data_IF_924978828334
#
_entry.id   IF_924978828334
#
_cell.length_a   1.000
_cell.length_b   1.000
_cell.length_c   1.000
_cell.angle_alpha   90.00
_cell.angle_beta   90.00
_cell.angle_gamma   90.00
#
_symmetry.space_group_name_H-M   'P 1'
#
loop_
_entity.id
_entity.type
_entity.pdbx_description
1 polymer ?
#
# COMPACT_ATOMS: atom_id res chain seq x y z
N UNK A 1 -5.10 28.49 38.34
CA UNK A 1 -5.71 28.42 37.03
C UNK A 1 -4.28 27.87 35.99
N UNK A 2 -3.27 28.45 36.02
CA UNK A 2 -2.30 28.05 35.40
C UNK A 2 -1.28 26.22 36.23
N UNK A 3 -2.04 26.37 37.10
CA UNK A 3 -1.10 24.98 37.79
C UNK A 3 -1.95 23.69 36.89
N UNK A 4 -3.18 23.93 36.76
CA UNK A 4 -4.21 22.43 36.56
C UNK A 4 -3.65 22.43 34.91
N UNK A 5 -3.97 23.43 33.65
CA UNK A 5 -3.27 23.48 32.69
C UNK A 5 -2.22 22.27 32.30
N UNK A 6 -0.88 22.69 33.26
CA UNK A 6 0.43 22.12 33.03
C UNK A 6 0.42 20.16 33.69
N UNK A 7 -0.29 19.79 34.10
CA UNK A 7 -0.58 18.55 34.11
C UNK A 7 -1.24 17.76 33.34
N UNK A 8 -2.46 18.53 32.52
CA UNK A 8 -2.77 17.57 31.67
C UNK A 8 -1.71 17.36 30.49
N UNK A 9 -1.05 18.69 29.78
CA UNK A 9 0.12 18.10 28.72
C UNK A 9 1.07 17.17 28.75
N UNK A 10 1.66 17.17 30.45
CA UNK A 10 2.78 16.13 30.49
C UNK A 10 1.34 14.18 30.36
N UNK A 11 0.82 14.36 31.13
CA UNK A 11 -0.26 13.18 30.80
C UNK A 11 -0.22 12.81 29.24
N UNK A 12 -0.40 13.47 28.49
CA UNK A 12 -0.58 13.44 27.31
C UNK A 12 1.00 12.73 26.47
N UNK A 13 1.98 12.96 27.61
CA UNK A 13 3.40 12.94 26.40
C UNK A 13 3.93 11.41 27.05
N UNK A 14 3.57 11.19 28.27
CA UNK A 14 3.48 9.88 28.69
C UNK A 14 2.76 8.27 28.08
N UNK A 15 1.86 8.91 27.44
CA UNK A 15 1.21 7.75 26.50
C UNK A 15 1.20 7.16 25.15
N UNK A 16 2.20 8.03 24.46
CA UNK A 16 3.28 8.12 23.08
C UNK A 16 4.33 7.16 23.64
N UNK A 17 4.34 5.86 23.84
CA UNK A 17 5.02 4.51 23.39
C UNK A 17 5.81 4.74 22.30
N UNK A 18 6.90 4.89 22.03
CA UNK A 18 7.85 4.65 20.59
C UNK A 18 7.32 3.15 20.28
N UNK A 19 6.86 3.02 19.58
CA UNK A 19 6.54 1.84 18.52
C UNK A 19 7.81 1.68 17.77
N UNK A 20 8.57 0.36 18.01
CA UNK A 20 9.59 0.03 16.97
C UNK A 20 9.27 -0.36 15.56
N UNK A 21 9.56 0.39 14.60
CA UNK A 21 9.49 0.39 13.45
C UNK A 21 9.13 -1.50 12.58
N UNK A 22 9.90 -2.18 13.66
CA UNK A 22 9.92 -3.64 13.03
C UNK A 22 8.78 -4.23 13.34
N UNK A 23 7.37 -3.41 13.53
CA UNK A 23 6.19 -4.27 14.07
C UNK A 23 5.31 -3.95 12.49
N UNK A 24 5.57 -2.85 11.67
CA UNK A 24 4.97 -3.56 10.29
C UNK A 24 5.07 -4.37 9.58
N UNK A 25 5.80 -5.63 9.83
CA UNK A 25 6.29 -6.03 9.19
C UNK A 25 5.94 -8.07 9.56
N UNK A 26 5.43 -7.93 11.15
CA UNK A 26 4.82 -8.76 11.60
C UNK A 26 3.08 -9.61 11.09
N UNK A 27 2.37 -8.61 11.33
CA UNK A 27 1.00 -8.70 10.59
C UNK A 27 0.74 -9.17 9.48
N UNK A 28 1.40 -10.34 8.98
CA UNK A 28 1.53 -10.93 7.69
C UNK A 28 1.78 -12.45 8.26
N UNK A 29 1.48 -12.86 9.49
CA UNK A 29 2.08 -14.25 9.75
C UNK A 29 1.15 -14.90 10.63
N UNK A 30 -0.03 -15.03 10.80
CA UNK A 30 -0.73 -15.37 11.33
C UNK A 30 -2.14 -15.46 10.57
N UNK A 31 -1.76 -17.06 9.28
CA UNK A 31 -2.78 -18.11 9.21
C UNK A 31 -2.06 -19.62 9.30
N UNK A 32 -2.26 -20.76 9.83
CA UNK A 32 -2.05 -22.04 10.00
C UNK A 32 -0.48 -22.66 10.32
N UNK A 33 -1.12 -23.01 11.65
CA UNK A 33 -0.34 -24.08 12.12
C UNK A 33 -0.45 -25.64 11.34
N UNK A 34 0.53 -25.59 10.63
CA UNK A 34 0.27 -27.59 10.43
C UNK A 34 1.72 -28.19 11.85
N UNK A 35 0.93 -28.73 11.97
CA UNK A 35 1.79 -30.09 12.74
C UNK A 35 2.45 -31.01 11.71
N UNK A 36 3.92 -31.08 12.17
CA UNK A 36 4.19 -32.07 11.46
C UNK A 36 4.97 -33.04 12.45
N UNK A 37 5.24 -34.25 12.42
CA UNK A 37 5.11 -35.46 13.31
C UNK A 37 6.78 -35.38 13.83
N UNK A 38 7.60 -35.20 14.88
CA UNK A 38 8.66 -35.65 14.84
C UNK A 38 9.09 -36.92 14.92
N UNK A 39 10.49 -37.04 13.88
CA UNK A 39 11.35 -38.01 13.48
C UNK A 39 12.88 -37.92 13.18
N UNK A 40 13.35 -38.55 13.80
CA UNK A 40 14.78 -38.51 13.70
C UNK A 40 15.58 -38.05 12.67
N UNK A 41 16.47 -36.98 12.23
CA UNK A 41 16.71 -36.73 11.07
C UNK A 41 18.27 -37.21 11.16
N UNK A 42 18.71 -37.72 9.92
CA UNK A 42 20.06 -38.42 9.38
C UNK A 42 21.07 -37.25 9.06
N UNK A 43 22.37 -37.32 9.68
CA UNK A 43 23.08 -36.37 9.41
C UNK A 43 23.52 -36.55 8.08
N UNK A 44 23.32 -35.48 7.31
CA UNK A 44 24.41 -35.41 5.62
C UNK A 44 25.37 -34.28 5.68
N UNK A 45 26.71 -34.65 6.29
CA UNK A 45 27.62 -33.50 5.41
C UNK A 45 27.99 -32.60 4.17
N UNK A 46 28.07 -31.95 3.59
CA UNK A 46 28.40 -31.08 3.01
C UNK A 46 27.51 -29.61 2.08
N UNK A 47 28.39 -28.65 2.53
CA UNK A 47 27.76 -27.28 2.85
C UNK A 47 26.81 -26.96 1.22
N UNK A 48 25.66 -26.58 2.09
CA UNK A 48 25.08 -25.06 1.16
C UNK A 48 24.42 -24.57 1.81
N UNK A 49 24.82 -23.26 1.79
CA UNK A 49 24.53 -21.88 1.90
C UNK A 49 23.23 -21.80 1.96
N UNK A 50 22.61 -21.88 3.79
CA UNK A 50 21.08 -21.28 3.50
C UNK A 50 20.80 -20.36 2.84
N UNK A 51 20.03 -20.16 1.73
CA UNK A 51 19.14 -18.85 0.90
C UNK A 51 18.42 -18.36 2.17
N UNK A 52 19.20 -17.64 2.95
CA UNK A 52 18.53 -16.45 3.61
C UNK A 52 17.31 -16.21 2.83
N UNK A 53 15.85 -16.57 3.80
CA UNK A 53 14.48 -16.02 3.05
C UNK A 53 14.29 -14.34 2.72
N UNK A 54 14.86 -13.70 1.96
CA UNK A 54 14.70 -12.54 1.49
C UNK A 54 13.49 -12.29 1.85
N UNK A 55 13.36 -11.44 2.98
CA UNK A 55 12.14 -10.68 3.74
C UNK A 55 11.74 -9.72 1.86
N UNK A 56 10.48 -10.01 1.46
CA UNK A 56 10.03 -8.86 0.74
C UNK A 56 9.79 -7.53 1.30
N UNK A 57 10.38 -6.24 1.08
CA UNK A 57 10.53 -5.07 0.86
C UNK A 57 9.42 -4.37 1.04
N UNK A 58 8.36 -4.26 1.72
CA UNK A 58 7.03 -3.58 0.98
C UNK A 58 7.35 -2.36 0.73
N UNK A 59 8.05 -1.54 1.48
CA UNK A 59 7.79 -0.03 2.34
C UNK A 59 9.08 0.37 2.14
N UNK A 60 9.40 1.61 1.58
CA UNK A 60 10.69 2.50 2.64
C UNK A 60 10.64 3.20 3.80
N UNK A 61 11.58 3.35 5.09
CA UNK A 61 11.17 3.29 6.09
C UNK A 61 10.71 4.96 6.12
N UNK A 62 9.83 5.49 7.67
CA UNK A 62 9.47 6.41 7.76
C UNK A 62 10.12 7.29 7.77
N UNK A 63 10.07 8.38 7.50
CA UNK A 63 10.84 10.09 8.34
C UNK A 63 11.24 9.97 9.41
N UNK A 64 11.97 11.09 9.44
CA UNK A 64 11.99 11.13 10.84
C UNK A 64 12.41 12.77 11.03
N UNK A 65 12.19 13.37 11.96
CA UNK A 65 12.49 14.73 12.16
C UNK A 65 10.59 15.59 11.93
N UNK A 66 10.86 17.12 12.22
CA UNK A 66 9.40 18.09 12.07
C UNK A 66 9.39 18.22 10.53
N UNK A 67 10.21 18.09 9.53
CA UNK A 67 10.23 18.69 8.23
C UNK A 67 10.55 17.47 7.88
N UNK A 68 9.67 17.08 6.53
CA UNK A 68 10.22 16.38 5.45
C UNK A 68 10.22 17.25 3.85
N UNK A 69 11.89 16.68 2.82
CA UNK A 69 11.77 17.12 1.97
C UNK A 69 12.07 16.31 0.97
N UNK A 70 11.21 16.14 0.23
CA UNK A 70 11.53 15.18 -1.05
C UNK A 70 12.56 15.71 -2.22
N UNK A 71 13.40 15.27 -1.67
CA UNK A 71 14.49 15.29 -3.06
C UNK A 71 14.23 14.69 -4.21
N UNK A 72 15.04 15.01 -5.32
CA UNK A 72 15.54 13.72 -6.42
C UNK A 72 15.89 12.81 -6.40
N UNK A 73 17.06 12.53 -5.02
CA UNK A 73 17.77 11.44 -4.60
C UNK A 73 16.72 10.71 -4.04
N UNK A 74 15.42 10.76 -3.28
CA UNK A 74 14.53 9.95 -2.58
C UNK A 74 13.64 9.50 -3.75
N UNK A 75 13.04 10.13 -5.07
CA UNK A 75 12.62 9.65 -6.36
C UNK A 75 13.25 8.90 -6.84
N UNK A 76 14.49 8.95 -7.16
CA UNK A 76 15.12 7.64 -8.00
C UNK A 76 15.06 6.73 -7.13
N UNK A 77 15.52 6.63 -5.95
CA UNK A 77 15.39 5.19 -4.62
C UNK A 77 13.90 4.73 -5.03
N UNK A 78 13.57 5.58 -4.51
CA UNK A 78 11.83 5.09 -4.59
C UNK A 78 11.15 4.51 -5.96
N UNK A 79 12.23 4.75 -7.01
CA UNK A 79 11.99 4.20 -8.57
C UNK A 79 12.65 2.85 -8.93
N UNK A 80 13.40 2.86 -7.59
CA UNK A 80 14.60 1.92 -8.44
C UNK A 80 14.45 0.59 -7.86
N UNK A 81 13.72 0.97 -5.82
CA UNK A 81 13.10 0.06 -5.64
C UNK A 81 11.59 -0.75 -5.94
N UNK A 82 11.05 0.37 -6.56
CA UNK A 82 9.85 -0.06 -7.17
C UNK A 82 10.19 -1.21 -8.53
N UNK A 83 10.92 -0.59 -9.13
CA UNK A 83 11.62 -1.84 -10.30
C UNK A 83 12.32 -3.09 -10.13
N UNK A 84 12.86 -3.08 -8.75
CA UNK A 84 13.44 -4.39 -8.29
C UNK A 84 12.12 -5.05 -7.63
N UNK A 85 11.23 -4.68 -6.84
CA UNK A 85 9.99 -5.42 -6.20
C UNK A 85 9.34 -6.37 -7.01
N UNK A 86 9.52 -7.36 -6.22
CA UNK A 86 8.10 -8.35 -7.54
C UNK A 86 7.14 -8.48 -7.09
N UNK A 87 6.42 -6.68 -6.64
CA UNK A 87 5.52 -6.62 -6.34
C UNK A 87 5.31 -5.46 -7.72
N UNK A 88 6.18 -4.67 -8.41
CA UNK A 88 6.40 -3.71 -9.10
C UNK A 88 5.99 -2.74 -8.31
N UNK A 89 5.85 -2.19 -7.49
CA UNK A 89 5.95 -0.88 -6.70
C UNK A 89 6.38 -1.10 -5.34
N UNK A 90 6.89 0.31 -4.91
CA UNK A 90 7.14 0.59 -3.36
C UNK A 90 6.66 1.64 -3.36
N UNK A 91 6.08 1.40 -1.35
CA UNK A 91 6.05 2.55 -0.86
C UNK A 91 6.45 3.35 -0.13
N UNK A 92 6.59 4.57 0.07
CA UNK A 92 6.90 5.14 0.92
C UNK A 92 6.43 5.97 1.66
N UNK A 93 6.02 6.00 2.77
CA UNK A 93 5.35 7.01 4.32
C UNK A 93 6.41 8.18 4.16
N UNK A 94 5.44 9.31 4.23
CA UNK A 94 5.79 10.61 4.47
C UNK A 94 5.21 11.24 5.87
N UNK A 95 4.64 10.25 5.74
CA UNK A 95 3.93 10.57 7.94
C UNK A 95 5.07 9.73 8.36
N UNK A 96 4.93 10.01 9.68
CA UNK A 96 6.10 9.52 11.11
C UNK A 96 6.07 8.61 11.95
N UNK A 97 4.92 7.73 11.40
CA UNK A 97 4.15 6.66 12.29
C UNK A 97 2.68 6.22 11.88
N UNK A 98 2.30 4.90 11.93
CA UNK A 98 1.08 4.72 12.07
C UNK A 98 -0.23 5.27 12.84
N UNK A 99 0.09 5.93 13.76
CA UNK A 99 -0.80 6.65 14.47
C UNK A 99 -0.88 7.88 14.23
N UNK A 100 -0.18 8.43 13.04
CA UNK A 100 -0.92 9.43 12.60
C UNK A 100 -2.40 10.05 11.80
N UNK A 101 -3.06 10.59 12.50
CA UNK A 101 -4.41 11.13 11.57
C UNK A 101 -4.16 11.21 10.33
N UNK A 102 -3.34 11.73 9.90
CA UNK A 102 -3.48 11.96 8.35
C UNK A 102 -2.41 10.95 7.55
N UNK A 103 -2.43 9.76 7.20
CA UNK A 103 -1.15 9.12 6.32
C UNK A 103 -1.14 9.80 5.22
N UNK A 104 0.00 9.75 4.86
CA UNK A 104 0.43 10.31 3.29
C UNK A 104 1.94 9.52 3.28
N UNK A 105 2.00 8.80 2.00
CA UNK A 105 2.94 8.04 1.26
C UNK A 105 2.94 8.24 -0.25
N UNK A 106 4.29 8.38 -0.91
CA UNK A 106 4.65 8.11 -1.88
C UNK A 106 4.22 6.39 -2.19
N UNK A 107 3.76 6.39 -3.52
CA UNK A 107 3.76 5.21 -4.22
C UNK A 107 4.26 4.75 -5.65
N UNK A 108 5.35 4.61 -5.92
CA UNK A 108 5.98 4.33 -7.14
C UNK A 108 5.88 2.82 -7.52
N UNK A 109 5.33 2.81 -8.55
CA UNK A 109 4.59 2.23 -9.30
C UNK A 109 5.11 1.46 -10.98
N UNK A 110 5.29 0.36 -10.98
CA UNK A 110 5.72 0.17 -12.52
C UNK A 110 4.14 -0.83 -13.16
N UNK A 111 4.55 -0.85 -14.59
CA UNK A 111 3.27 -1.53 -15.15
C UNK A 111 3.63 -2.91 -15.12
N UNK A 112 2.64 -3.71 -14.65
CA UNK A 112 2.59 -5.23 -14.33
C UNK A 112 2.39 -4.93 -12.68
N UNK A 113 2.05 -3.99 -12.01
CA UNK A 113 1.80 -4.26 -10.71
C UNK A 113 0.41 -4.09 -10.64
N UNK A 114 -0.02 -5.42 -10.12
CA UNK A 114 -1.35 -5.45 -9.45
C UNK A 114 -1.73 -5.28 -8.52
N UNK A 115 -2.85 -4.02 -8.15
CA UNK A 115 -3.35 -3.96 -6.70
C UNK A 115 -4.61 -4.26 -6.38
N UNK A 116 -4.92 -5.34 -5.66
CA UNK A 116 -6.33 -6.14 -5.93
C UNK A 116 -7.42 -4.94 -5.04
N UNK A 117 -8.43 -5.73 -5.77
CA UNK A 117 -9.77 -4.52 -5.57
C UNK A 117 -10.22 -4.36 -4.05
N UNK A 118 -10.03 -3.85 -3.67
CA UNK A 118 -10.58 -3.13 -2.09
C UNK A 118 -11.35 -1.50 -1.43
N UNK A 119 -11.93 -2.23 -0.53
CA UNK A 119 -12.35 -0.72 -0.34
C UNK A 119 -11.78 -0.19 1.57
N UNK A 120 -12.05 0.54 1.82
CA UNK A 120 -12.13 1.04 2.94
C UNK A 120 -13.26 1.72 3.65
N UNK A 121 -13.78 0.24 4.89
CA UNK A 121 -15.04 0.27 5.42
C UNK A 121 -15.43 1.08 5.90
N UNK A 122 -14.44 1.82 6.70
CA UNK A 122 -14.11 3.02 8.10
C UNK A 122 -15.34 4.07 7.31
N UNK A 123 -16.11 4.48 8.20
CA UNK A 123 -16.96 5.76 8.21
C UNK A 123 -15.88 6.99 8.15
N UNK A 124 -15.87 8.00 7.23
CA UNK A 124 -15.30 9.13 6.81
C UNK A 124 -13.44 8.32 6.40
N UNK A 125 -13.47 7.47 6.26
CA UNK A 125 -11.57 6.61 5.64
C UNK A 125 -11.95 7.05 4.18
N UNK A 126 -11.50 8.46 3.66
CA UNK A 126 -11.54 8.81 2.62
C UNK A 126 -10.26 8.85 2.23
N UNK A 127 -9.62 8.44 0.86
CA UNK A 127 -8.52 8.62 0.40
C UNK A 127 -8.50 9.31 -1.21
N UNK A 128 -7.24 10.15 -1.22
CA UNK A 128 -6.91 10.85 -2.03
C UNK A 128 -5.46 10.26 -3.26
N UNK A 129 -5.66 10.17 -4.47
CA UNK A 129 -4.50 9.79 -5.25
C UNK A 129 -4.25 11.28 -6.00
N UNK A 130 -2.84 11.43 -6.58
CA UNK A 130 -2.94 12.81 -7.00
C UNK A 130 -1.56 12.04 -7.93
N UNK A 131 -1.55 11.89 -9.06
CA UNK A 131 -0.56 11.54 -10.21
C UNK A 131 0.94 12.49 -10.20
N UNK A 132 1.99 12.24 -9.79
CA UNK A 132 2.92 13.06 -9.61
C UNK A 132 3.72 12.93 -10.79
N UNK A 133 3.79 11.51 -11.27
CA UNK A 133 4.62 11.40 -12.65
C UNK A 133 3.93 10.22 -13.18
N UNK A 134 4.10 9.99 -14.43
CA UNK A 134 3.16 8.97 -15.10
C UNK A 134 2.14 8.86 -15.76
N UNK A 135 1.69 7.72 -15.19
CA UNK A 135 -0.15 7.88 -15.80
C UNK A 135 -0.74 7.12 -14.88
N UNK A 136 -2.04 7.22 -14.24
CA UNK A 136 -2.88 5.87 -13.50
C UNK A 136 -4.07 5.46 -13.70
N UNK A 137 -3.64 4.45 -13.94
CA UNK A 137 -5.28 3.84 -14.29
C UNK A 137 -6.29 3.69 -13.32
N UNK A 138 -7.76 3.95 -12.86
CA UNK A 138 -8.33 3.71 -11.47
C UNK A 138 -9.65 3.37 -12.02
N UNK A 139 -10.18 2.48 -11.75
CA UNK A 139 -11.17 1.90 -12.08
C UNK A 139 -12.34 1.01 -10.78
N UNK A 140 -13.77 1.65 -10.61
CA UNK A 140 -14.48 1.12 -9.47
C UNK A 140 -15.32 0.38 -9.86
N UNK A 141 -16.11 0.06 -8.46
CA UNK A 141 -16.83 -1.59 -8.66
C UNK A 141 -17.99 -1.13 -8.16
N UNK A 142 -19.22 -2.02 -8.47
CA UNK A 142 -20.27 -2.29 -7.26
C UNK A 142 -19.58 -3.74 -6.79
N UNK A 143 -20.31 -4.06 -5.00
CA UNK A 143 -20.12 -4.74 -4.77
C UNK A 143 -20.48 -6.51 -5.27
N UNK A 144 -20.89 -6.62 -6.34
CA UNK A 144 -20.53 -7.90 -7.00
C UNK A 144 -19.54 -7.84 -8.59
N UNK A 145 -18.39 -7.05 -7.99
CA UNK A 145 -17.11 -6.70 -9.22
C UNK A 145 -17.65 -6.27 -10.48
N UNK A 146 -19.35 -5.71 -10.48
CA UNK A 146 -19.28 -5.19 -12.05
C UNK A 146 -18.68 -3.90 -11.99
N UNK A 147 -17.77 -3.77 -13.21
CA UNK A 147 -17.38 -1.78 -13.43
C UNK A 147 -18.31 -0.93 -13.35
N UNK A 148 -17.85 -0.41 -12.81
CA UNK A 148 -18.85 1.28 -12.53
C UNK A 148 -18.13 2.54 -13.42
N UNK A 149 -16.93 3.08 -12.78
CA UNK A 149 -16.38 3.70 -13.69
C UNK A 149 -14.49 3.16 -14.31
N UNK A 150 -14.27 3.99 -15.24
CA UNK A 150 -12.77 3.61 -15.44
C UNK A 150 -12.40 5.44 -15.72
N UNK A 151 -10.67 5.58 -15.14
CA UNK A 151 -10.70 6.86 -15.30
C UNK A 151 -9.11 6.55 -15.70
N UNK A 152 -8.34 7.34 -16.75
CA UNK A 152 -6.98 7.64 -17.05
C UNK A 152 -6.51 8.84 -16.61
N UNK A 153 -5.57 9.07 -15.88
CA UNK A 153 -5.20 10.20 -14.96
C UNK A 153 -3.94 10.18 -14.94
N UNK A 154 -3.21 11.46 -15.71
CA UNK A 154 -2.33 12.48 -16.10
C UNK A 154 -1.63 12.65 -14.86
N UNK A 155 -0.82 13.26 -15.43
CA UNK A 155 0.51 14.08 -14.23
C UNK A 155 -0.74 15.82 -13.65
N UNK A 156 -0.78 15.64 -12.70
CA UNK A 156 -1.43 16.70 -12.08
C UNK A 156 -3.37 16.68 -11.68
N UNK A 157 -3.31 15.47 -12.00
CA UNK A 157 -4.98 14.74 -12.42
C UNK A 157 -4.92 14.34 -10.55
N UNK A 158 -6.21 14.07 -10.34
CA UNK A 158 -6.36 13.56 -9.09
C UNK A 158 -7.87 12.77 -8.77
N UNK A 159 -7.52 11.77 -7.94
CA UNK A 159 -9.26 10.88 -7.57
C UNK A 159 -9.09 11.27 -6.49
N UNK A 160 -10.47 11.61 -5.56
CA UNK A 160 -10.59 11.51 -4.16
C UNK A 160 -12.21 10.03 -3.81
N UNK A 161 -11.60 9.60 -3.28
CA UNK A 161 -12.64 8.43 -2.95
C UNK A 161 -12.94 8.12 -1.46
N UNK A 162 -14.44 8.44 -1.38
CA UNK A 162 -15.04 8.33 -0.41
C UNK A 162 -14.99 6.49 0.17
N UNK A 163 -15.14 6.37 1.70
CA UNK A 163 -15.95 5.31 1.99
C UNK A 163 -16.38 4.30 1.35
N UNK A 164 -15.87 3.13 1.45
CA UNK A 164 -16.73 1.90 0.78
C UNK A 164 -16.75 1.93 -0.72
N UNK A 165 -15.91 2.31 -1.68
CA UNK A 165 -16.21 2.18 -2.97
C UNK A 165 -14.86 1.65 -2.89
N UNK A 166 -15.51 0.78 -3.72
CA UNK A 166 -14.68 -0.70 -4.29
C UNK A 166 -13.63 -0.07 -5.63
N UNK A 167 -12.71 -0.30 -5.38
CA UNK A 167 -11.62 0.25 -6.60
C UNK A 167 -10.13 -0.98 -6.41
N UNK A 168 -9.98 -0.35 -7.70
CA UNK A 168 -8.06 -0.31 -8.08
C UNK A 168 -7.82 0.83 -8.34
N UNK A 169 -5.81 0.17 -8.71
CA UNK A 169 -4.73 0.98 -9.41
C UNK A 169 -4.34 0.15 -9.80
N UNK A 170 -3.35 0.57 -11.42
CA UNK A 170 -2.74 -0.05 -11.95
C UNK A 170 -1.88 1.29 -13.05
N UNK A 171 -0.46 1.03 -12.73
CA UNK A 171 0.53 1.83 -13.66
C UNK A 171 0.38 1.44 -14.95
N UNK A 172 -0.09 2.71 -16.01
CA UNK A 172 -0.12 2.57 -16.98
C UNK A 172 1.19 2.93 -17.91
N UNK A 173 2.37 3.93 -17.08
CA UNK A 173 3.09 4.20 -17.95
C UNK A 173 4.53 3.54 -16.72
N UNK A 174 5.36 3.71 -17.22
CA UNK A 174 6.55 3.09 -16.30
C UNK A 174 6.73 4.34 -15.26
N UNK A 175 8.03 4.65 -14.22
CA UNK A 175 7.95 5.37 -13.07
C UNK A 175 6.67 6.06 -13.08
N UNK A 176 5.11 5.54 -12.69
CA UNK A 176 4.24 6.22 -12.28
C UNK A 176 4.59 6.72 -10.63
N UNK A 177 4.38 7.66 -10.40
CA UNK A 177 4.56 8.01 -9.15
C UNK A 177 3.10 9.09 -8.27
N UNK A 178 2.44 8.21 -7.38
CA UNK A 178 1.76 9.08 -6.60
C UNK A 178 1.35 9.46 -5.32
N UNK A 179 0.87 10.51 -4.67
CA UNK A 179 0.74 10.68 -4.04
C UNK A 179 -0.59 10.51 -3.22
N UNK A 180 -0.53 9.12 -2.35
CA UNK A 180 -1.81 8.76 -1.59
C UNK A 180 -1.75 9.67 -0.21
N UNK A 181 -2.85 10.18 -0.03
CA UNK A 181 -3.32 11.16 1.33
C UNK A 181 -4.62 10.40 1.99
N UNK A 182 -4.60 9.71 3.16
CA UNK A 182 -6.04 8.91 3.44
C UNK A 182 -6.28 9.08 4.76
N UNK A 183 -7.34 9.06 5.19
CA UNK A 183 -7.34 9.11 6.66
C UNK A 183 -6.88 8.02 7.88
N UNK A 184 -6.08 8.16 9.11
CA UNK A 184 -5.49 7.48 9.69
C UNK A 184 -6.20 7.33 11.48
N UNK A 185 -5.90 6.90 12.39
CA UNK A 185 -4.60 6.40 12.12
C UNK A 185 -4.61 5.36 11.54
N UNK A 186 -3.49 4.56 11.16
CA UNK A 186 -3.02 3.30 10.09
C UNK A 186 -3.90 2.23 11.59
N UNK A 187 -4.96 1.13 10.58
CA UNK A 187 -5.57 -0.09 11.22
C UNK A 187 -5.67 -1.23 10.31
N UNK A 188 -5.55 -2.28 10.46
CA UNK A 188 -5.22 -3.52 9.22
C UNK A 188 -6.44 -3.80 8.99
N UNK A 189 -8.02 -3.41 9.34
CA UNK A 189 -9.17 -3.71 9.45
C UNK A 189 -9.49 -2.80 8.35
N UNK A 190 -9.06 -1.40 8.24
CA UNK A 190 -9.65 -0.11 7.34
C UNK A 190 -9.25 -0.66 5.96
N UNK A 191 -9.22 -1.92 5.60
CA UNK A 191 -8.84 -2.64 3.51
C UNK A 191 -9.46 -3.63 3.94
N UNK A 192 -10.07 -3.99 3.22
CA UNK A 192 -11.28 -5.41 2.96
C UNK A 192 -11.27 -4.92 1.53
N UNK A 193 -10.59 -6.93 1.10
CA UNK A 193 -10.31 -6.90 -0.43
C UNK A 193 -11.36 -7.74 -0.82
N UNK A 194 -11.76 -7.39 -2.35
CA UNK A 194 -13.32 -8.45 -2.56
C UNK A 194 -12.68 -9.28 -2.93
N UNK A 195 -13.55 -10.41 -2.52
CA UNK A 195 -13.50 -12.09 -2.61
C UNK A 195 -13.40 -12.41 -4.12
N UNK A 196 -14.35 -11.53 -5.18
CA UNK A 196 -14.34 -11.73 -7.32
C UNK A 196 -12.76 -11.25 -7.02
N UNK A 197 -11.84 -10.62 -6.58
CA UNK A 197 -10.83 -9.86 -6.99
C UNK A 197 -10.01 -11.35 -6.63
N UNK A 198 -8.51 -11.88 -7.72
CA UNK A 198 -7.51 -12.53 -7.22
C UNK A 198 -6.68 -11.84 -6.55
N UNK A 199 -6.32 -12.84 -5.23
CA UNK A 199 -5.25 -12.64 -4.22
C UNK A 199 -3.95 -12.51 -5.37
N UNK A 200 -2.82 -11.69 -4.80
CA UNK A 200 -1.92 -10.81 -5.60
C UNK A 200 -0.82 -12.00 -5.22
N UNK A 201 -0.06 -12.24 -6.42
CA UNK A 201 0.81 -13.46 -6.79
C UNK A 201 0.01 -15.17 -7.35
N UNK A 202 -1.34 -14.70 -7.00
CA UNK A 202 -2.08 -16.34 -7.56
C UNK A 202 -1.76 -16.11 -9.20
N UNK A 203 -2.57 -17.42 -9.82
CA UNK A 203 -2.44 -17.56 -11.03
C UNK A 203 -3.64 -16.61 -11.56
N UNK A 204 -4.63 -16.36 -11.25
CA UNK A 204 -5.55 -15.76 -11.40
C UNK A 204 -5.51 -13.86 -11.78
N UNK A 205 -4.59 -13.51 -10.82
CA UNK A 205 -3.86 -11.85 -11.07
C UNK A 205 -3.42 -11.46 -12.52
N UNK A 206 -2.56 -12.49 -13.08
CA UNK A 206 -2.03 -11.48 -14.29
C UNK A 206 -3.17 -11.64 -15.32
N UNK A 207 -3.92 -12.52 -15.16
CA UNK A 207 -5.36 -11.90 -16.13
C UNK A 207 -6.43 -11.13 -15.97
N UNK A 208 -6.74 -11.01 -14.95
CA UNK A 208 -7.21 -9.65 -14.29
C UNK A 208 -6.72 -8.33 -14.40
N UNK A 209 -5.22 -8.49 -13.95
CA UNK A 209 -4.73 -7.17 -14.63
C UNK A 209 -4.65 -6.99 -16.12
N UNK A 210 -4.13 -8.18 -16.63
CA UNK A 210 -4.82 -7.47 -18.70
C UNK A 210 -5.98 -7.07 -18.34
N UNK A 211 -7.18 -7.66 -18.19
CA UNK A 211 -8.07 -7.56 -18.21
C UNK A 211 -8.48 -6.01 -17.53
N UNK A 212 -7.69 -5.37 -16.70
CA UNK A 212 -8.16 -4.06 -15.81
C UNK A 212 -7.39 -3.30 -16.88
N UNK A 213 -5.97 -3.58 -17.18
CA UNK A 213 -5.64 -2.63 -18.30
C UNK A 213 -6.36 -2.68 -19.38
N UNK A 214 -7.35 -3.52 -19.96
CA UNK A 214 -7.88 -3.16 -20.96
C UNK A 214 -9.10 -2.31 -20.97
N UNK A 215 -9.26 -2.18 -20.22
CA UNK A 215 -10.50 -1.38 -19.55
C UNK A 215 -10.61 0.20 -19.56
N UNK A 216 -9.18 0.61 -19.11
CA UNK A 216 -8.41 1.39 -19.10
C UNK A 216 -7.74 2.01 -20.35
N UNK A 217 -7.07 1.10 -20.83
CA UNK A 217 -6.49 1.26 -22.49
C UNK A 217 -8.29 1.98 -23.53
N UNK A 218 -9.19 1.83 -23.31
CA UNK A 218 -10.06 1.70 -24.49
C UNK A 218 -10.94 2.57 -24.11
N UNK A 219 -10.68 3.60 -22.92
CA UNK A 219 -11.81 4.87 -22.90
C UNK A 219 -12.89 4.39 -22.87
N UNK A 220 -13.34 4.02 -22.19
CA UNK A 220 -14.96 4.35 -21.93
C UNK A 220 -15.68 5.48 -21.50
N UNK A 221 -16.48 5.80 -22.93
CA UNK A 221 -16.69 7.76 -21.90
C UNK A 221 -17.28 7.95 -20.38
N UNK A 222 -16.55 8.88 -19.70
CA UNK A 222 -17.04 9.09 -18.58
C UNK A 222 -18.33 9.21 -18.51
N UNK A 223 -19.53 8.92 -18.55
CA UNK A 223 -20.91 9.62 -18.47
C UNK A 223 -20.85 10.52 -17.46
N UNK A 224 -20.62 12.09 -18.21
CA UNK A 224 -21.08 13.23 -17.25
C UNK A 224 -22.16 13.67 -16.68
#
# INVERSE_FOLDING_TARGET
VREEQQTAEEQVLARQGHGDPATYIEAGKRQGRISLPAGPIPACRGGALARGVEIMKLALPNPSGPVFELTQALLDEGLRESRLSPRRRMLFPIHRGPGDLVQRMLNFMQPGTYVRAHQHPRDGASETLLVMSGCLGFVTFDPEGKVMTTHRLGVGELVDIEARVWHSVLALAGDTVILEIKRGPFNEEDKVFAEWSPEEFSDGAPDHLAWLTGLVGEGVPTAR
#
